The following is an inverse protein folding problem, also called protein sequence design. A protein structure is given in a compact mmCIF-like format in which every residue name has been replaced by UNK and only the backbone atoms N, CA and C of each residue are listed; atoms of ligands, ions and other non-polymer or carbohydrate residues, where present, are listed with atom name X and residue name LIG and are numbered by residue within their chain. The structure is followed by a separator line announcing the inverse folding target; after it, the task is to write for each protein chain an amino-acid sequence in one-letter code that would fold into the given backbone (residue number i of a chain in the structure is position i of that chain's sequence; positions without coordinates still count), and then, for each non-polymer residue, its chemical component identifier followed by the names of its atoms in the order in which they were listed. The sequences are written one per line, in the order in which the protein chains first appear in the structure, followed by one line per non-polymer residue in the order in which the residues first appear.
data_IF_464755406279
#
_entry.id   IF_464755406279
#
_cell.length_a   1.000
_cell.length_b   1.000
_cell.length_c   1.000
_cell.angle_alpha   90.00
_cell.angle_beta   90.00
_cell.angle_gamma   90.00
#
_symmetry.space_group_name_H-M   'P 1'
#
loop_
_entity.id
_entity.type
_entity.pdbx_description
1 polymer ?
#
# COMPACT_ATOMS: atom_id res chain seq x y z
N UNK A 1 -15.18 6.38 -22.16
CA UNK A 1 -14.52 5.72 -21.11
C UNK A 1 -15.26 6.57 -19.80
N UNK A 2 -15.94 6.15 -18.69
CA UNK A 2 -16.27 6.78 -17.24
C UNK A 2 -14.98 6.92 -16.22
N UNK A 3 -15.27 8.11 -15.93
CA UNK A 3 -14.02 8.43 -14.35
C UNK A 3 -13.69 7.11 -14.00
N UNK A 4 -12.49 6.90 -13.84
CA UNK A 4 -11.82 5.72 -13.06
C UNK A 4 -12.57 5.61 -11.48
N UNK A 5 -12.84 6.51 -11.03
CA UNK A 5 -13.33 6.71 -9.57
C UNK A 5 -15.02 6.19 -9.46
N UNK A 6 -15.55 5.89 -10.57
CA UNK A 6 -16.92 5.64 -10.87
C UNK A 6 -16.56 3.88 -10.94
N UNK A 7 -15.85 3.17 -11.11
CA UNK A 7 -15.68 1.80 -11.19
C UNK A 7 -15.51 1.01 -9.41
N UNK A 8 -16.29 0.09 -9.46
CA UNK A 8 -16.73 -0.60 -8.50
C UNK A 8 -16.03 -2.29 -8.23
N UNK A 9 -15.76 -2.69 -9.30
CA UNK A 9 -15.29 -4.14 -9.36
C UNK A 9 -13.97 -3.82 -10.07
N UNK A 10 -13.14 -4.79 -8.59
CA UNK A 10 -11.80 -4.82 -8.46
C UNK A 10 -11.44 -5.47 -9.94
N UNK A 11 -11.75 -6.20 -10.34
CA UNK A 11 -11.70 -7.31 -12.34
C UNK A 11 -11.26 -6.16 -13.01
N UNK A 12 -12.29 -4.98 -12.97
CA UNK A 12 -12.34 -4.46 -14.17
C UNK A 12 -11.78 -3.32 -14.37
N UNK A 13 -11.29 -2.80 -13.22
CA UNK A 13 -9.94 -2.72 -13.04
C UNK A 13 -8.58 -3.14 -13.31
N UNK A 14 -8.31 -3.99 -13.18
CA UNK A 14 -6.83 -5.11 -13.47
C UNK A 14 -6.81 -5.10 -15.16
N UNK A 15 -8.29 -5.12 -16.09
CA UNK A 15 -8.39 -5.12 -17.43
C UNK A 15 -7.96 -3.61 -17.85
N UNK A 16 -8.26 -2.84 -16.99
CA UNK A 16 -7.98 -1.71 -17.47
C UNK A 16 -6.57 -0.84 -17.13
N UNK A 17 -5.67 -1.78 -15.96
CA UNK A 17 -4.85 -1.20 -15.66
C UNK A 17 -3.99 -2.52 -16.99
N UNK A 18 -4.07 -2.98 -17.67
CA UNK A 18 -3.62 -4.32 -18.45
C UNK A 18 -3.36 -3.43 -19.75
N UNK A 19 -4.20 -2.95 -20.41
CA UNK A 19 -4.65 -1.95 -21.69
C UNK A 19 -4.28 -0.87 -21.18
N UNK A 20 -4.31 -0.17 -20.19
CA UNK A 20 -3.58 1.23 -19.83
C UNK A 20 -1.94 0.62 -20.44
N UNK A 21 -0.83 -0.09 -20.08
CA UNK A 21 -0.21 -0.54 -19.72
C UNK A 21 0.41 -1.13 -21.38
N UNK A 22 -0.67 -1.97 -22.32
CA UNK A 22 -0.38 -2.29 -23.22
C UNK A 22 -0.64 -1.19 -24.12
N UNK A 23 -1.01 0.19 -24.06
CA UNK A 23 -1.31 1.34 -24.97
C UNK A 23 -0.23 2.26 -24.33
N UNK A 24 0.67 2.61 -23.37
CA UNK A 24 1.35 2.84 -22.59
C UNK A 24 0.71 4.38 -21.82
N UNK A 25 -0.12 4.11 -21.21
CA UNK A 25 -1.03 5.10 -20.95
C UNK A 25 -1.22 5.02 -19.46
N UNK A 26 0.49 5.27 -18.61
CA UNK A 26 0.92 5.31 -17.39
C UNK A 26 -0.52 6.34 -16.46
N UNK A 27 -0.63 6.54 -16.84
CA UNK A 27 -1.85 7.81 -16.16
C UNK A 27 -2.85 7.48 -15.95
N UNK A 28 -3.45 6.73 -16.52
CA UNK A 28 -4.84 5.73 -16.26
C UNK A 28 -4.53 4.46 -15.38
N UNK A 29 -3.24 3.77 -16.08
CA UNK A 29 -2.77 2.46 -15.14
C UNK A 29 -2.98 3.28 -13.57
N UNK A 30 -1.93 4.05 -13.27
CA UNK A 30 -1.73 4.77 -12.00
C UNK A 30 -3.44 5.09 -10.79
N UNK A 31 -3.78 5.61 -12.14
CA UNK A 31 -5.58 6.23 -11.33
C UNK A 31 -6.44 4.52 -11.36
N UNK A 32 -6.47 3.42 -12.31
CA UNK A 32 -6.91 2.68 -11.92
C UNK A 32 -6.03 1.50 -10.94
N UNK A 33 -5.00 1.54 -10.55
CA UNK A 33 -3.97 0.65 -9.67
C UNK A 33 -4.48 1.50 -8.46
N UNK A 34 -4.67 2.28 -7.87
CA UNK A 34 -5.27 2.99 -6.89
C UNK A 34 -6.52 2.78 -6.37
N UNK A 35 -7.07 3.17 -7.35
CA UNK A 35 -8.73 2.71 -7.24
C UNK A 35 -9.18 1.29 -6.83
N UNK A 36 -8.18 0.26 -7.48
CA UNK A 36 -8.48 -1.18 -7.51
C UNK A 36 -7.56 -1.65 -5.93
N UNK A 37 -6.93 -0.70 -5.23
CA UNK A 37 -6.08 -1.24 -4.12
C UNK A 37 -6.88 -0.83 -2.74
N UNK A 38 -7.47 0.70 -3.08
CA UNK A 38 -8.81 1.31 -2.30
C UNK A 38 -9.65 0.22 -2.46
N UNK A 39 -10.46 -0.51 -3.27
CA UNK A 39 -11.99 -1.64 -3.46
C UNK A 39 -11.24 -2.74 -2.61
N UNK A 40 -10.12 -3.19 -2.74
CA UNK A 40 -9.48 -4.61 -2.60
C UNK A 40 -9.38 -4.37 -0.94
N UNK A 41 -9.42 -3.53 -0.20
CA UNK A 41 -8.69 -2.75 0.89
C UNK A 41 -10.10 -3.10 1.85
N UNK A 42 -11.23 -2.58 0.96
CA UNK A 42 -12.59 -2.81 1.79
C UNK A 42 -12.96 -4.02 1.73
N UNK A 43 -12.24 -4.83 0.91
CA UNK A 43 -13.01 -6.73 0.84
C UNK A 43 -12.12 -7.26 1.83
N UNK A 44 -10.97 -6.61 2.40
CA UNK A 44 -9.95 -7.44 2.65
C UNK A 44 -10.69 -7.77 4.54
N UNK A 45 -11.09 -9.23 4.22
CA UNK A 45 -11.57 -9.77 5.56
C UNK A 45 -10.98 -9.92 7.00
N UNK A 46 -9.56 -9.73 6.81
CA UNK A 46 -8.75 -9.80 8.14
C UNK A 46 -8.41 -8.65 8.42
N UNK A 47 -9.20 -7.45 7.97
CA UNK A 47 -8.92 -6.26 8.44
C UNK A 47 -10.36 -5.44 8.60
N UNK A 48 -10.62 -4.88 9.99
CA UNK A 48 -11.46 -3.91 10.62
C UNK A 48 -11.89 -2.91 9.91
N UNK A 49 -13.34 -3.11 9.17
CA UNK A 49 -13.76 -2.58 7.84
C UNK A 49 -14.46 -0.70 8.31
N UNK A 50 -14.65 -0.64 9.86
CA UNK A 50 -14.72 -0.04 10.28
C UNK A 50 -14.02 1.06 10.93
N UNK A 51 -13.04 1.09 10.66
CA UNK A 51 -11.29 1.78 11.12
C UNK A 51 -11.03 2.40 9.83
N UNK A 52 -10.99 3.40 9.67
CA UNK A 52 -10.14 4.20 8.37
C UNK A 52 -8.32 3.34 8.12
N UNK A 53 -7.96 3.38 9.36
CA UNK A 53 -6.30 2.83 9.16
C UNK A 53 -6.17 1.87 8.81
N UNK A 54 -7.20 0.67 9.24
CA UNK A 54 -7.87 -0.76 8.62
C UNK A 54 -7.51 -0.43 7.22
N UNK A 55 -8.93 0.47 6.35
CA UNK A 55 -9.47 0.49 5.57
C UNK A 55 -8.14 0.95 4.66
N UNK A 56 -7.27 1.83 4.99
CA UNK A 56 -6.34 2.47 4.05
C UNK A 56 -4.52 1.23 4.31
N UNK A 57 -4.59 0.64 5.20
CA UNK A 57 -3.76 -0.50 5.51
C UNK A 57 -4.27 -1.85 4.53
N UNK A 58 -5.22 -2.00 4.12
CA UNK A 58 -5.87 -2.77 3.20
C UNK A 58 -5.24 -2.30 1.73
N UNK A 59 -5.50 -1.26 1.61
CA UNK A 59 -4.88 -0.76 0.23
C UNK A 59 -3.84 -0.53 0.58
N UNK A 60 -2.82 -0.62 1.05
CA UNK A 60 -1.45 -0.90 1.26
C UNK A 60 -1.07 -2.09 0.73
N UNK A 61 -1.57 -2.53 1.56
CA UNK A 61 -1.69 -4.44 1.37
C UNK A 61 -1.66 -4.90 -0.24
N UNK A 62 -2.39 -4.05 -0.48
CA UNK A 62 -3.25 -4.50 -1.96
C UNK A 62 -2.10 -4.36 -2.87
N UNK A 63 -1.35 -2.96 -2.69
CA UNK A 63 -0.88 -2.47 -3.42
C UNK A 63 0.37 -3.32 -3.25
N UNK A 64 0.83 -3.15 -2.64
CA UNK A 64 2.26 -4.21 -2.49
C UNK A 64 1.78 -5.61 -2.98
N UNK A 65 0.77 -6.66 -2.67
CA UNK A 65 0.58 -7.46 -3.38
C UNK A 65 0.76 -7.49 -4.93
N UNK A 66 0.03 -6.59 -5.30
CA UNK A 66 -0.04 -6.05 -7.14
C UNK A 66 1.46 -6.17 -7.50
N UNK A 67 2.21 -4.95 -7.21
CA UNK A 67 3.34 -4.91 -7.39
C UNK A 67 4.45 -6.11 -7.19
N UNK A 68 4.23 -7.03 -6.16
CA UNK A 68 4.82 -8.14 -5.86
C UNK A 68 4.50 -9.49 -6.79
N UNK A 69 3.20 -9.40 -7.32
CA UNK A 69 2.85 -10.14 -8.23
C UNK A 69 3.51 -9.73 -9.77
N UNK A 70 3.28 -8.60 -10.03
CA UNK A 70 4.37 -8.11 -11.37
C UNK A 70 5.91 -8.07 -10.99
N UNK A 71 6.39 -8.33 -9.89
CA UNK A 71 7.61 -8.33 -9.98
C UNK A 71 8.24 -9.98 -10.04
N UNK A 72 7.15 -10.97 -9.56
CA UNK A 72 7.38 -12.27 -9.71
C UNK A 72 6.70 -12.87 -11.13
N UNK A 73 5.88 -11.80 -12.19
CA UNK A 73 5.53 -12.49 -13.27
C UNK A 73 4.35 -13.40 -12.89
N UNK A 74 3.44 -13.38 -11.74
CA UNK A 74 2.73 -14.50 -11.26
C UNK A 74 2.04 -13.85 -9.84
N UNK A 75 0.96 -14.18 -9.21
CA UNK A 75 -0.02 -13.46 -8.67
C UNK A 75 0.57 -13.91 -6.99
N UNK A 76 0.91 -13.29 -6.36
CA UNK A 76 1.69 -13.39 -5.43
C UNK A 76 1.22 -12.79 -4.24
N UNK A 77 1.22 -13.45 -3.19
CA UNK A 77 0.43 -13.17 -1.79
C UNK A 77 1.22 -12.65 -1.12
N UNK A 78 1.25 -11.95 0.21
CA UNK A 78 2.26 -11.31 1.04
C UNK A 78 1.81 -12.36 2.29
N UNK A 79 2.15 -13.49 2.27
CA UNK A 79 1.56 -14.31 3.73
C UNK A 79 1.87 -14.10 4.63
N UNK A 80 3.36 -14.04 4.63
CA UNK A 80 4.16 -13.58 6.07
C UNK A 80 3.62 -12.02 6.54
N UNK A 81 3.23 -10.91 5.59
CA UNK A 81 2.62 -9.99 6.33
C UNK A 81 1.24 -10.06 6.78
N UNK A 82 0.57 -10.67 6.10
CA UNK A 82 -1.09 -11.21 6.55
C UNK A 82 -1.28 -12.07 7.92
N UNK A 83 -0.03 -12.75 8.01
CA UNK A 83 -0.05 -13.56 9.18
C UNK A 83 0.68 -12.85 10.47
N UNK A 84 1.36 -11.56 10.07
CA UNK A 84 1.95 -10.88 10.93
C UNK A 84 0.49 -9.69 11.53
N UNK A 85 0.03 -9.41 10.34
CA UNK A 85 -0.57 -8.80 10.87
C UNK A 85 -2.37 -9.33 11.95
N UNK A 86 -2.47 -10.56 11.22
CA UNK A 86 -3.25 -11.40 12.49
C UNK A 86 -3.08 -11.73 13.63
N UNK A 87 -1.79 -11.92 13.72
CA UNK A 87 -0.97 -12.16 15.31
C UNK A 87 -1.01 -10.71 15.77
N UNK A 88 -0.50 -9.64 15.48
CA UNK A 88 -0.13 -8.75 15.82
C UNK A 88 -1.22 -7.25 15.65
N UNK A 89 -2.11 -7.48 14.89
CA UNK A 89 -2.65 -6.14 14.40
C UNK A 89 -1.79 -5.38 13.94
N UNK A 90 -3.12 -4.18 13.24
CA UNK A 90 -2.11 -3.17 12.47
C UNK A 90 -1.32 -2.48 12.88
N UNK A 91 -1.88 -1.53 13.72
CA UNK A 91 -1.19 -0.91 14.70
C UNK A 91 0.15 -1.41 15.37
N UNK A 92 0.54 -2.12 15.69
CA UNK A 92 1.48 -3.40 15.97
C UNK A 92 2.75 -3.05 15.30
N UNK A 93 2.14 -3.84 14.32
CA UNK A 93 3.02 -4.10 12.85
C UNK A 93 3.50 -2.88 11.95
N UNK A 94 2.83 -1.96 12.63
CA UNK A 94 3.17 -0.75 11.88
C UNK A 94 4.60 0.37 12.60
N UNK A 95 4.64 0.15 13.91
CA UNK A 95 5.10 0.31 14.90
C UNK A 95 6.48 -0.63 14.53
N UNK A 96 6.31 -1.93 14.44
CA UNK A 96 7.32 -2.90 14.67
C UNK A 96 8.15 -2.83 12.80
N UNK A 97 7.27 -1.85 11.87
CA UNK A 97 8.29 -1.49 10.94
C UNK A 97 8.65 -0.70 10.58
N UNK A 98 8.10 0.63 11.40
CA UNK A 98 8.57 2.01 10.99
C UNK A 98 10.13 1.95 12.32
N UNK A 99 10.28 1.24 13.30
CA UNK A 99 11.37 0.79 14.15
C UNK A 99 12.59 0.22 13.57
N UNK A 100 11.92 -0.39 12.87
CA UNK A 100 13.27 -1.69 12.45
C UNK A 100 14.40 -0.90 11.24
N UNK A 101 15.36 -1.48 11.94
CA UNK A 101 16.59 -1.27 11.23
C UNK A 101 16.80 -0.77 9.80
N UNK A 102 16.31 -2.02 9.35
CA UNK A 102 15.79 -2.15 7.39
C UNK A 102 14.67 -1.53 7.43
N UNK A 103 14.04 -1.05 6.28
CA UNK A 103 12.94 -1.25 5.79
C UNK A 103 12.61 -1.97 4.95
N UNK A 104 11.14 -2.26 5.38
CA UNK A 104 10.08 -3.79 4.29
C UNK A 104 10.52 -3.31 3.24
N UNK A 105 10.35 -5.07 2.73
CA UNK A 105 10.47 -4.52 1.01
C UNK A 105 9.36 -4.60 0.61
N UNK A 106 7.98 -4.09 1.33
CA UNK A 106 6.81 -3.53 0.96
C UNK A 106 7.15 -2.12 0.45
N UNK A 107 7.89 -1.47 1.99
CA UNK A 107 8.00 0.43 1.91
C UNK A 107 9.14 0.04 0.65
N UNK A 108 10.28 -0.39 0.28
CA UNK A 108 11.32 -0.35 -0.54
C UNK A 108 10.38 -0.24 -2.56
N UNK A 109 9.40 -0.81 -2.48
CA UNK A 109 8.99 -1.46 -3.62
C UNK A 109 8.10 -0.54 -4.14
N UNK A 110 7.20 0.12 -2.79
CA UNK A 110 6.19 1.17 -3.39
C UNK A 110 7.11 2.27 -3.23
N UNK A 111 7.74 3.04 -2.50
CA UNK A 111 8.39 4.11 -2.79
C UNK A 111 9.00 3.94 -4.03
N UNK A 112 9.94 3.24 -4.60
CA UNK A 112 10.54 2.68 -6.10
C UNK A 112 9.06 3.12 -7.23
N UNK A 113 8.08 2.49 -7.33
CA UNK A 113 7.13 2.97 -7.73
C UNK A 113 6.46 4.37 -7.71
N UNK A 114 6.56 5.07 -7.15
CA UNK A 114 5.94 6.51 -6.68
C UNK A 114 4.76 6.23 -5.93
N UNK A 115 4.50 5.56 -4.89
CA UNK A 115 3.59 4.95 -4.53
C UNK A 115 3.38 5.10 -2.82
N UNK A 116 4.24 6.22 -2.40
CA UNK A 116 4.51 7.14 -1.07
C UNK A 116 3.29 6.77 -0.07
N UNK A 117 2.26 7.82 -0.73
CA UNK A 117 1.02 7.59 0.10
C UNK A 117 0.17 6.32 0.38
N UNK A 118 1.06 5.22 -0.18
CA UNK A 118 0.30 3.66 0.09
C UNK A 118 1.41 2.88 0.71
N UNK A 119 2.55 3.83 1.42
CA UNK A 119 3.51 2.86 2.24
C UNK A 119 2.81 3.04 4.04
N UNK A 120 3.55 2.11 4.55
CA UNK A 120 2.68 1.99 6.34
C UNK A 120 3.32 3.01 7.02
N UNK A 121 4.54 3.42 6.85
CA UNK A 121 5.24 4.72 7.02
C UNK A 121 3.73 6.03 6.75
N UNK A 122 3.68 6.29 5.60
CA UNK A 122 2.62 7.34 5.16
C UNK A 122 1.48 7.29 6.11
N UNK A 123 0.72 5.88 6.04
CA UNK A 123 0.30 5.72 7.36
C UNK A 123 0.19 6.35 8.38
N UNK A 124 1.50 6.26 9.48
CA UNK A 124 1.56 6.15 10.66
C UNK A 124 1.72 7.96 10.76
N UNK A 125 2.06 8.38 9.70
CA UNK A 125 2.63 9.84 9.78
C UNK A 125 0.61 10.41 9.42
N UNK A 126 -0.06 10.04 8.28
CA UNK A 126 -1.46 10.49 8.24
C UNK A 126 -2.39 9.87 9.23
N UNK A 127 -2.17 9.02 10.35
CA UNK A 127 -2.91 8.73 11.55
C UNK A 127 -1.94 8.85 12.88
N UNK A 128 -1.27 10.07 12.42
CA UNK A 128 -0.24 10.23 13.56
C UNK A 128 -0.78 10.27 15.34
N UNK A 129 -2.39 10.61 15.56
CA UNK A 129 -2.44 10.55 16.85
C UNK A 129 -3.03 9.46 17.70
N UNK A 130 -2.45 8.38 16.64
CA UNK A 130 -2.74 6.97 17.10
C UNK A 130 -1.46 6.25 17.22
N UNK A 131 -0.49 6.75 17.22
CA UNK A 131 1.17 6.16 17.32
C UNK A 131 1.94 6.51 18.11
N UNK A 132 2.76 6.84 19.23
CA UNK A 132 3.63 7.18 20.34
C UNK A 132 4.47 8.41 19.00
N UNK A 133 4.59 9.51 19.75
CA UNK A 133 5.11 10.02 18.42
C UNK A 133 6.84 10.15 18.18
N UNK A 134 7.51 9.10 18.83
CA UNK A 134 9.15 8.31 18.55
C UNK A 134 8.49 7.57 16.82
N UNK A 135 7.52 6.88 16.90
CA UNK A 135 7.20 6.07 15.63
C UNK A 135 6.90 6.97 14.96
N UNK A 136 5.83 7.90 15.27
CA UNK A 136 5.44 9.09 13.75
C UNK A 136 6.95 9.99 13.93
N UNK A 137 8.29 10.09 14.33
CA UNK A 137 9.31 10.95 13.86
C UNK A 137 10.12 9.87 12.71
N UNK A 138 9.99 8.25 13.42
CA UNK A 138 10.89 7.04 12.46
C UNK A 138 10.33 7.32 11.58
N UNK A 139 8.96 7.31 11.31
CA UNK A 139 8.12 6.96 10.00
C UNK A 139 8.97 7.76 8.56
N UNK A 140 8.39 9.49 9.47
CA UNK A 140 8.65 10.04 8.61
C UNK A 140 10.21 10.82 8.50
N UNK A 141 11.41 10.14 9.23
CA UNK A 141 12.65 10.12 8.91
C UNK A 141 12.58 9.29 7.77
N UNK A 142 12.00 8.04 8.19
CA UNK A 142 12.64 6.67 6.94
C UNK A 142 11.66 7.01 5.51
N UNK A 143 10.86 8.32 5.54
CA UNK A 143 10.43 8.52 3.96
C UNK A 143 11.22 9.91 3.43
N UNK A 144 11.88 10.75 4.39
CA UNK A 144 12.84 11.54 3.71
C UNK A 144 13.94 10.83 3.43
N UNK A 145 14.79 10.12 4.53
CA UNK A 145 15.86 9.48 3.97
C UNK A 145 15.46 8.75 3.00
N UNK A 146 14.71 7.85 2.60
CA UNK A 146 14.78 7.59 1.10
C UNK A 146 14.20 8.46 -0.38
N UNK A 147 13.96 9.92 0.08
CA UNK A 147 13.90 10.67 -0.88
C UNK A 147 15.00 11.47 -1.07
N UNK A 148 15.87 11.43 -0.21
CA UNK A 148 17.28 11.91 0.06
C UNK A 148 17.87 11.13 -0.88
N UNK A 149 18.03 9.91 -0.92
CA UNK A 149 18.99 8.84 -1.48
C UNK A 149 18.35 8.34 -2.39
N UNK A 150 17.35 8.80 -3.14
CA UNK A 150 17.00 8.34 -4.53
C UNK A 150 16.91 9.70 -5.55
N UNK A 151 17.23 10.73 -4.79
CA UNK A 151 17.84 11.92 -5.70
C UNK A 151 19.17 11.35 -6.06
#
# INVERSE_FOLDING_TARGET
MKPISSYTDPKQLLTIMENAKRLGRMDVYWEAFRRRCELLGKEAKDLDPSDPLHLDFGATLAAYEQLLSEKNNRTTIAMRTRSKIQNKGVVQSLIDWALAKTPTTGFDLLMKNGMESLTGEALIVKYADRFPLHVVDAAQARIENYRRTAQ
#
